data_IF_843130841207
#
_entry.id   IF_843130841207
#
_cell.length_a   1.000
_cell.length_b   1.000
_cell.length_c   1.000
_cell.angle_alpha   90.00
_cell.angle_beta   90.00
_cell.angle_gamma   90.00
#
_symmetry.space_group_name_H-M   'P 1'
#
loop_
_entity.id
_entity.type
_entity.pdbx_description
1 polymer ?
#
# COMPACT_ATOMS: atom_id res chain seq x y z
N UNK A 1 -29.04 6.61 -11.11
CA UNK A 1 -27.67 7.44 -10.83
C UNK A 1 -26.68 6.01 -9.83
N UNK A 2 -25.79 6.31 -10.15
CA UNK A 2 -25.15 6.10 -9.71
C UNK A 2 -23.71 6.51 -8.76
N UNK A 3 -23.23 6.25 -7.47
CA UNK A 3 -21.85 6.73 -7.07
C UNK A 3 -20.51 5.80 -6.97
N UNK A 4 -19.50 6.11 -7.85
CA UNK A 4 -18.61 5.37 -8.13
C UNK A 4 -17.42 5.78 -7.08
N UNK A 5 -16.59 5.13 -6.00
CA UNK A 5 -15.35 5.42 -6.03
C UNK A 5 -14.26 4.99 -6.64
N UNK A 6 -13.36 5.89 -7.50
CA UNK A 6 -12.13 5.57 -8.65
C UNK A 6 -11.03 6.19 -8.07
N UNK A 7 -10.23 4.93 -7.49
CA UNK A 7 -8.94 5.28 -7.26
C UNK A 7 -7.93 5.21 -8.40
N UNK A 8 -6.23 6.00 -8.57
CA UNK A 8 -6.01 5.70 -9.77
C UNK A 8 -4.63 5.77 -8.86
N UNK A 9 -3.44 5.32 -9.08
CA UNK A 9 -1.97 5.32 -9.03
C UNK A 9 -1.59 5.76 -10.35
N UNK A 10 -0.53 7.35 -10.07
CA UNK A 10 0.36 7.65 -11.12
C UNK A 10 1.42 7.82 -11.05
N UNK A 11 2.24 7.68 -11.62
CA UNK A 11 4.19 8.63 -11.65
C UNK A 11 3.75 9.78 -10.47
N UNK A 12 2.96 10.65 -11.43
CA UNK A 12 3.11 12.26 -11.11
C UNK A 12 1.77 12.72 -10.93
N UNK A 13 1.57 13.82 -10.22
CA UNK A 13 0.88 14.37 -9.91
C UNK A 13 0.23 15.55 -11.02
N UNK A 14 1.42 16.34 -11.60
CA UNK A 14 1.10 17.21 -12.66
C UNK A 14 0.04 16.78 -13.76
N UNK A 15 -0.68 17.64 -13.78
CA UNK A 15 -2.04 17.87 -14.99
C UNK A 15 -2.69 16.29 -14.35
N UNK A 16 -2.96 15.53 -13.68
CA UNK A 16 -3.67 14.19 -13.78
C UNK A 16 -4.95 14.75 -13.03
N UNK A 17 -5.44 15.57 -12.28
CA UNK A 17 -6.21 15.78 -11.82
C UNK A 17 -7.57 16.33 -13.37
N UNK A 18 -6.25 17.25 -13.49
CA UNK A 18 -7.25 18.00 -14.98
C UNK A 18 -7.55 17.13 -16.16
N UNK A 19 -6.86 16.01 -16.52
CA UNK A 19 -6.84 14.82 -17.45
C UNK A 19 -8.56 13.86 -16.91
N UNK A 20 -8.15 13.45 -15.58
CA UNK A 20 -9.05 12.73 -14.99
C UNK A 20 -11.02 13.16 -14.77
N UNK A 21 -10.66 14.97 -14.50
CA UNK A 21 -11.91 15.87 -14.42
C UNK A 21 -12.28 15.54 -15.36
N UNK A 22 -11.99 16.28 -17.07
CA UNK A 22 -12.07 15.85 -18.09
C UNK A 22 -12.60 14.33 -18.80
N UNK A 23 -11.98 13.01 -18.47
CA UNK A 23 -12.36 11.90 -18.25
C UNK A 23 -14.00 11.57 -18.06
N UNK A 24 -13.91 12.09 -16.67
CA UNK A 24 -15.24 11.80 -15.99
C UNK A 24 -16.72 12.41 -16.53
N UNK A 25 -16.08 14.09 -17.00
CA UNK A 25 -17.10 15.06 -17.77
C UNK A 25 -17.48 14.39 -19.09
N UNK A 26 -16.45 14.12 -19.60
CA UNK A 26 -16.75 13.48 -21.18
C UNK A 26 -17.92 12.38 -21.08
N UNK A 27 -17.44 11.36 -20.00
CA UNK A 27 -18.50 10.20 -19.49
C UNK A 27 -19.59 10.30 -18.30
N UNK A 28 -20.29 11.72 -18.23
CA UNK A 28 -21.01 12.03 -18.03
C UNK A 28 -21.28 12.13 -16.58
N UNK A 29 -20.42 11.69 -15.93
CA UNK A 29 -20.25 12.15 -14.81
C UNK A 29 -19.66 13.02 -14.11
N UNK A 30 -20.27 13.79 -12.57
CA UNK A 30 -19.66 14.89 -11.97
C UNK A 30 -19.00 14.32 -10.62
N UNK A 31 -18.20 15.19 -10.94
CA UNK A 31 -17.02 14.62 -9.20
C UNK A 31 -17.65 15.78 -8.40
N UNK A 32 -17.75 14.99 -7.05
CA UNK A 32 -18.09 15.18 -5.50
C UNK A 32 -16.94 15.43 -5.08
N UNK A 33 -16.02 14.73 -4.76
CA UNK A 33 -14.89 15.09 -3.73
C UNK A 33 -13.38 14.30 -4.69
N UNK A 34 -12.10 14.49 -4.11
CA UNK A 34 -11.33 14.06 -4.25
C UNK A 34 -10.60 14.46 -3.10
N UNK A 35 -9.20 13.46 -3.02
CA UNK A 35 -8.20 13.27 -2.48
C UNK A 35 -7.01 12.94 -2.75
N UNK A 36 -5.98 13.69 -2.68
CA UNK A 36 -4.63 12.96 -2.95
C UNK A 36 -3.94 12.58 -1.96
N UNK A 37 -3.05 11.52 -2.30
CA UNK A 37 -2.20 10.68 -1.37
C UNK A 37 -1.15 10.35 -1.60
N UNK A 38 0.35 11.02 -1.41
CA UNK A 38 1.58 9.99 -2.00
C UNK A 38 1.97 9.03 -1.09
N UNK A 39 2.84 7.90 -2.11
CA UNK A 39 3.15 6.60 -1.60
C UNK A 39 4.59 7.06 -1.85
N UNK A 40 5.16 5.83 -1.61
CA UNK A 40 6.22 5.44 -2.20
C UNK A 40 6.48 5.02 -3.84
N UNK A 41 5.22 4.17 -4.02
CA UNK A 41 5.23 3.92 -5.48
C UNK A 41 4.36 5.28 -6.85
N UNK A 42 4.47 6.51 -6.09
CA UNK A 42 3.96 7.85 -6.37
C UNK A 42 3.04 8.52 -5.93
N UNK A 43 1.72 8.64 -6.79
CA UNK A 43 0.57 9.33 -6.52
C UNK A 43 -0.38 9.01 -6.60
N UNK A 44 -1.51 8.67 -5.53
CA UNK A 44 -2.87 8.27 -5.55
C UNK A 44 -3.28 9.11 -5.50
N UNK A 45 -4.80 9.08 -6.08
CA UNK A 45 -5.75 10.09 -6.47
C UNK A 45 -6.93 9.29 -6.32
N UNK A 46 -7.75 9.13 -4.77
CA UNK A 46 -9.13 8.74 -4.72
C UNK A 46 -10.11 9.72 -5.20
N UNK A 47 -11.08 9.45 -6.02
CA UNK A 47 -12.42 10.61 -6.42
C UNK A 47 -13.52 10.04 -6.50
N UNK A 48 -14.41 10.47 -5.80
CA UNK A 48 -15.84 9.72 -5.91
C UNK A 48 -16.86 10.47 -6.73
N UNK A 49 -17.55 9.94 -7.40
CA UNK A 49 -18.06 10.41 -9.15
C UNK A 49 -19.75 9.85 -9.18
N UNK A 50 -20.39 11.18 -9.52
CA UNK A 50 -21.86 10.63 -9.79
C UNK A 50 -22.58 10.36 -10.92
N UNK A 51 -23.15 9.54 -11.48
CA UNK A 51 -23.44 9.55 -12.93
C UNK A 51 -24.41 8.53 -13.72
N UNK A 52 -24.53 8.40 -14.75
CA UNK A 52 -25.29 7.30 -15.18
C UNK A 52 -24.64 6.09 -15.31
N UNK A 53 -25.52 4.97 -14.67
CA UNK A 53 -24.73 3.52 -14.76
C UNK A 53 -24.69 3.29 -16.22
N UNK A 54 -25.15 3.23 -16.92
CA UNK A 54 -25.26 2.81 -18.77
C UNK A 54 -23.87 2.85 -19.11
N UNK A 55 -23.10 4.31 -18.48
CA UNK A 55 -21.69 4.91 -18.87
C UNK A 55 -20.61 4.85 -17.74
N UNK A 56 -20.56 3.64 -17.00
CA UNK A 56 -19.29 2.87 -16.24
C UNK A 56 -18.39 2.64 -16.95
N UNK A 57 -18.93 1.51 -17.77
CA UNK A 57 -18.03 1.03 -19.04
C UNK A 57 -17.08 1.86 -20.24
N UNK A 58 -18.17 3.26 -19.85
CA UNK A 58 -17.34 4.15 -21.27
C UNK A 58 -16.36 5.35 -19.97
N UNK A 59 -16.71 5.45 -18.69
CA UNK A 59 -15.67 6.10 -17.91
C UNK A 59 -14.23 5.20 -17.63
N UNK A 60 -14.56 3.74 -17.52
CA UNK A 60 -13.60 2.77 -16.88
C UNK A 60 -12.35 2.75 -18.31
N UNK A 61 -12.98 2.48 -19.40
CA UNK A 61 -12.16 2.54 -20.99
C UNK A 61 -11.63 4.00 -21.63
N UNK A 62 -11.98 4.99 -20.88
CA UNK A 62 -11.73 6.25 -20.67
C UNK A 62 -10.61 6.49 -19.84
N UNK A 63 -10.63 5.66 -18.68
CA UNK A 63 -9.17 5.54 -17.37
C UNK A 63 -7.96 4.71 -18.06
N UNK A 64 -8.70 3.62 -18.30
CA UNK A 64 -7.85 2.55 -19.10
C UNK A 64 -6.87 3.12 -20.36
N UNK A 65 -7.47 3.82 -21.54
CA UNK A 65 -6.68 4.72 -21.95
C UNK A 65 -5.88 5.71 -21.94
N UNK A 66 -5.86 5.99 -20.33
CA UNK A 66 -5.15 6.99 -20.27
C UNK A 66 -3.71 6.91 -19.80
N UNK A 67 -2.91 7.47 -20.59
CA UNK A 67 -0.90 7.23 -20.27
C UNK A 67 -0.43 7.37 -18.95
N UNK A 68 -1.17 8.42 -18.38
CA UNK A 68 -0.35 8.77 -16.75
C UNK A 68 -1.07 7.63 -16.13
N UNK A 69 -2.29 6.75 -16.34
CA UNK A 69 -2.49 5.90 -15.11
C UNK A 69 -2.09 4.66 -14.83
N UNK A 70 -1.34 4.46 -14.49
CA UNK A 70 -0.16 2.62 -13.98
C UNK A 70 -1.15 1.60 -13.71
N UNK A 71 -2.62 2.16 -13.19
CA UNK A 71 -3.76 1.33 -12.21
C UNK A 71 -4.90 1.67 -12.23
N UNK A 72 -5.77 1.06 -11.72
CA UNK A 72 -7.09 2.01 -10.86
C UNK A 72 -8.12 0.77 -10.57
N UNK A 73 -9.14 1.10 -9.69
CA UNK A 73 -10.08 0.79 -8.97
C UNK A 73 -11.18 1.52 -9.22
N UNK A 74 -12.19 0.98 -9.86
CA UNK A 74 -13.67 1.61 -9.76
C UNK A 74 -14.77 0.53 -9.27
N UNK A 75 -14.73 1.24 -7.85
CA UNK A 75 -16.16 0.16 -7.08
C UNK A 75 -16.96 1.00 -6.66
N UNK A 76 -18.31 0.82 -6.93
CA UNK A 76 -19.51 1.55 -5.81
C UNK A 76 -19.12 2.03 -4.40
N UNK A 77 -19.68 3.63 -4.66
CA UNK A 77 -19.46 4.50 -3.32
C UNK A 77 -20.03 4.17 -2.15
N UNK A 78 -19.55 3.47 -1.11
CA UNK A 78 -20.23 3.17 0.00
C UNK A 78 -20.26 3.61 1.73
N UNK A 79 -20.81 4.76 1.91
CA UNK A 79 -20.43 5.85 2.97
C UNK A 79 -20.57 5.42 4.35
N UNK A 80 -19.13 5.26 4.86
CA UNK A 80 -18.71 4.88 6.15
C UNK A 80 -17.82 4.43 6.48
N UNK A 81 -16.99 3.56 5.47
CA UNK A 81 -15.63 3.08 5.30
C UNK A 81 -14.96 3.62 4.43
N UNK A 82 -13.78 4.10 5.02
CA UNK A 82 -12.89 4.20 4.14
C UNK A 82 -11.83 3.12 3.95
N UNK A 83 -12.32 3.26 2.55
CA UNK A 83 -11.56 1.78 1.92
C UNK A 83 -10.00 2.01 1.76
N UNK A 84 -9.13 0.94 2.08
CA UNK A 84 -7.32 1.67 2.13
C UNK A 84 -6.89 1.40 -0.05
N UNK A 85 -6.09 2.21 0.16
CA UNK A 85 -5.59 3.17 -1.49
C UNK A 85 -5.15 1.51 -1.62
N UNK A 86 -5.74 0.88 -3.06
CA UNK A 86 -5.57 -0.14 -3.51
C UNK A 86 -3.48 -0.25 -3.72
N UNK A 87 -2.97 0.61 -4.00
CA UNK A 87 -1.39 0.56 -3.91
C UNK A 87 -0.54 1.05 -2.66
N UNK A 88 -1.30 1.45 -1.81
CA UNK A 88 -0.66 1.93 -0.49
C UNK A 88 -0.72 0.68 0.98
N UNK A 89 -1.11 0.07 0.21
CA UNK A 89 -0.86 -1.76 1.46
C UNK A 89 0.84 -2.33 1.12
N UNK A 90 1.60 -1.73 1.05
CA UNK A 90 3.48 -1.91 1.28
C UNK A 90 4.00 -0.35 1.50
N UNK A 91 4.52 -0.36 2.66
CA UNK A 91 5.30 0.26 2.83
C UNK A 91 6.38 -1.01 2.58
N UNK A 92 7.09 -1.07 1.78
CA UNK A 92 8.03 -1.53 1.21
C UNK A 92 9.31 -1.38 2.69
N UNK A 93 9.46 -2.10 3.27
CA UNK A 93 10.95 -2.43 4.58
C UNK A 93 12.05 -1.97 3.12
N UNK A 94 12.64 -0.82 3.31
CA UNK A 94 13.79 -0.96 2.60
C UNK A 94 14.87 -2.16 2.86
N UNK A 95 15.29 -2.34 1.88
CA UNK A 95 16.23 -3.39 2.04
C UNK A 95 17.11 -2.59 3.15
N UNK A 96 17.58 -3.57 3.91
CA UNK A 96 18.40 -3.37 5.24
C UNK A 96 19.38 -3.07 5.00
N UNK A 97 20.15 -2.31 5.13
CA UNK A 97 21.51 -2.11 4.75
C UNK A 97 21.94 -2.35 5.50
N UNK A 98 23.05 -3.56 5.52
CA UNK A 98 23.73 -3.97 6.75
C UNK A 98 24.45 -2.90 7.19
N UNK A 99 24.51 -2.51 8.62
CA UNK A 99 25.42 -1.44 8.67
C UNK A 99 26.58 -2.09 8.53
N UNK A 100 27.17 -1.08 8.00
CA UNK A 100 28.98 -1.57 7.38
C UNK A 100 30.00 -1.47 8.60
N UNK A 101 30.56 -2.63 8.93
CA UNK A 101 31.61 -3.56 10.36
C UNK A 101 32.07 -2.24 10.42
N UNK A 102 31.40 -1.77 11.68
CA UNK A 102 31.77 -0.89 12.31
C UNK A 102 33.54 -0.83 12.62
N UNK A 103 34.37 0.73 12.17
CA UNK A 103 35.61 0.64 11.98
C UNK A 103 36.23 0.12 13.72
N UNK A 104 37.07 -0.98 13.91
CA UNK A 104 37.60 -0.68 15.49
C UNK A 104 38.28 0.05 15.85
N UNK A 105 37.99 0.82 16.81
CA UNK A 105 38.53 1.88 16.99
C UNK A 105 39.60 1.34 18.28
N UNK A 106 40.86 1.29 17.82
CA UNK A 106 41.51 0.87 18.71
C UNK A 106 41.73 1.49 19.78
N UNK A 107 41.65 1.39 21.22
CA UNK A 107 41.30 1.54 22.64
C UNK A 107 43.00 1.63 22.87
N UNK A 108 43.10 3.07 22.83
CA UNK A 108 43.83 4.09 23.53
C UNK A 108 43.37 4.83 24.32
N UNK A 109 44.38 3.90 25.40
CA UNK A 109 43.76 4.78 26.82
C UNK A 109 43.90 6.20 27.22
N UNK A 110 42.75 6.72 27.83
CA UNK A 110 42.43 8.17 27.83
C UNK A 110 43.84 8.54 29.38
N UNK A 111 44.35 9.08 29.54
CA UNK A 111 45.27 9.86 30.62
C UNK A 111 44.30 11.43 30.95
N UNK A 112 44.10 11.51 32.11
CA UNK A 112 43.34 12.69 32.26
C UNK A 112 44.42 13.27 33.18
N UNK A 113 44.02 15.15 33.12
CA UNK A 113 44.55 15.88 33.58
C UNK A 113 44.36 16.97 33.83
N UNK A 114 44.04 17.46 35.37
CA UNK A 114 42.97 18.57 35.46
C UNK A 114 43.70 20.11 35.91
N UNK A 115 42.99 21.24 35.49
CA UNK A 115 43.70 22.46 36.35
C UNK A 115 42.86 23.81 35.69
N UNK A 116 42.27 24.69 36.66
CA UNK A 116 41.78 25.54 36.51
C UNK A 116 41.96 26.98 37.20
N UNK A 117 41.00 28.02 36.45
CA UNK A 117 41.04 29.19 37.11
C UNK A 117 40.79 29.92 36.07
N UNK A 118 39.04 31.05 36.24
CA UNK A 118 39.11 32.19 37.29
C UNK A 118 39.66 33.32 36.48
N UNK A 119 39.16 34.54 36.63
CA UNK A 119 38.02 34.97 37.08
C UNK A 119 37.41 36.13 36.22
N UNK A 120 36.41 37.00 36.03
CA UNK A 120 35.27 37.19 36.03
C UNK A 120 34.45 38.48 36.80
N UNK A 121 33.02 38.35 36.17
CA UNK A 121 32.09 39.91 36.17
C UNK A 121 30.86 39.91 36.61
N UNK A 122 30.24 40.36 37.39
CA UNK A 122 28.72 41.14 37.96
C UNK A 122 28.45 42.15 37.51
N UNK A 123 27.32 42.76 37.85
CA UNK A 123 26.11 42.86 38.40
C UNK A 123 25.06 42.38 38.47
N UNK A 124 23.82 42.11 39.23
CA UNK A 124 23.58 42.22 40.40
C UNK A 124 22.56 43.38 40.17
N UNK A 125 21.30 43.85 40.84
CA UNK A 125 20.29 42.99 41.28
C UNK A 125 19.08 44.03 42.11
N UNK A 126 17.62 43.82 41.89
CA UNK A 126 16.95 44.48 42.50
C UNK A 126 15.34 43.17 42.25
N UNK A 127 14.67 43.61 43.30
CA UNK A 127 13.48 42.45 43.72
C UNK A 127 12.27 43.09 44.27
N UNK A 128 10.97 42.69 44.28
CA UNK A 128 9.97 43.14 45.62
C UNK A 128 8.98 43.06 44.53
N UNK A 129 7.55 43.32 44.54
CA UNK A 129 6.48 42.49 45.15
C UNK A 129 5.67 41.54 44.21
N UNK A 130 4.81 40.54 44.42
CA UNK A 130 4.33 40.47 45.92
C UNK A 130 2.73 41.08 45.48
N UNK A 131 1.60 40.75 45.98
CA UNK A 131 1.45 39.59 46.14
C UNK A 131 -0.10 38.53 45.78
N UNK A 132 -0.04 37.48 45.98
CA UNK A 132 -1.63 37.16 45.68
C UNK A 132 -1.77 36.36 47.54
N UNK A 133 -2.89 35.69 47.87
CA UNK A 133 -4.17 35.01 47.48
C UNK A 133 -5.23 36.23 47.58
N UNK A 134 -6.69 35.64 47.95
CA UNK A 134 -7.57 34.08 48.48
C UNK A 134 -8.72 34.46 48.02
N UNK A 135 -9.48 33.55 48.71
CA UNK A 135 -10.76 32.90 47.99
C UNK A 135 -11.90 33.09 49.16
N UNK A 136 -13.36 32.67 49.47
CA UNK A 136 -14.13 32.76 50.46
C UNK A 136 -15.41 34.26 49.73
N UNK A 137 -16.54 33.85 50.23
CA UNK A 137 -17.34 32.62 50.06
C UNK A 137 -19.05 32.34 49.99
N UNK A 138 -19.60 31.04 50.03
CA UNK A 138 -21.25 31.48 49.86
C UNK A 138 -22.01 32.15 51.43
N UNK A 139 -23.00 32.67 51.57
CA UNK A 139 -23.91 32.34 52.42
C UNK A 139 -25.18 31.43 52.05
N UNK A 140 -25.91 30.74 52.98
CA UNK A 140 -27.51 30.30 52.74
C UNK A 140 -28.14 30.47 53.42
N UNK A 141 -29.44 30.30 52.93
CA UNK A 141 -30.78 29.67 53.86
C UNK A 141 -31.97 30.41 52.74
N UNK A 142 -33.27 29.29 53.23
CA UNK A 142 -34.11 29.06 52.21
C UNK A 142 -35.05 29.87 52.79
N UNK A 143 -36.42 30.17 51.65
CA UNK A 143 -37.70 29.69 51.98
C UNK A 143 -39.01 30.06 50.72
N UNK A 144 -39.42 28.79 50.64
CA UNK A 144 -41.02 28.38 49.88
C UNK A 144 -42.23 29.68 50.07
N UNK A 145 -43.09 29.72 50.08
CA UNK A 145 -43.75 29.13 48.83
C UNK A 145 -44.75 29.98 47.76
N UNK A 146 -45.37 28.93 47.08
CA UNK A 146 -46.72 29.73 46.38
C UNK A 146 -46.93 31.21 45.12
N UNK A 147 -47.18 30.22 43.96
CA UNK A 147 -48.05 31.11 43.05
C UNK A 147 -47.98 30.06 41.93
N UNK A 148 -49.24 30.00 41.01
CA UNK A 148 -49.75 29.06 40.11
C UNK A 148 -49.53 30.38 38.76
N UNK A 149 -48.94 29.37 37.70
CA UNK A 149 -49.85 29.83 36.10
C UNK A 149 -51.04 29.18 35.54
N UNK A 150 -51.94 29.04 35.44
CA UNK A 150 -52.87 28.76 33.78
C UNK A 150 -52.34 28.76 32.52
N UNK A 151 -52.72 28.41 31.83
CA UNK A 151 -53.47 28.03 31.36
C UNK A 151 -53.44 26.36 30.05
N UNK A 152 -55.21 26.36 29.85
CA UNK A 152 -55.88 25.30 29.23
C UNK A 152 -55.06 25.18 27.69
N UNK A 153 -54.93 24.23 26.54
CA UNK A 153 -55.11 22.99 26.77
C UNK A 153 -54.85 22.00 26.01
N UNK A 154 -55.28 20.42 26.16
CA UNK A 154 -55.00 19.60 25.71
C UNK A 154 -54.80 19.14 23.87
N UNK A 155 -53.89 19.07 22.97
CA UNK A 155 -53.85 18.35 22.01
C UNK A 155 -53.26 17.31 21.65
N UNK A 156 -54.32 16.18 21.55
CA UNK A 156 -53.92 14.23 21.06
C UNK A 156 -52.77 14.11 21.36
N UNK A 157 -53.24 12.98 22.08
CA UNK A 157 -52.33 11.77 22.83
C UNK A 157 -51.69 10.65 21.68
N UNK A 158 -50.59 11.62 21.07
CA UNK A 158 -49.44 10.75 20.21
C UNK A 158 -48.64 9.74 21.28
N UNK A 159 -49.09 8.30 21.11
CA UNK A 159 -48.05 7.38 22.12
C UNK A 159 -46.84 7.45 21.43
N UNK A 160 -46.30 8.29 22.03
CA UNK A 160 -44.81 7.86 21.93
C UNK A 160 -44.38 6.58 22.66
N UNK A 161 -44.25 5.41 21.53
CA UNK A 161 -43.32 4.17 22.09
C UNK A 161 -41.95 4.78 22.34
N UNK A 162 -41.56 4.31 23.72
CA UNK A 162 -40.18 4.35 24.12
C UNK A 162 -39.30 3.71 22.56
N UNK A 163 -38.50 4.67 22.22
CA UNK A 163 -37.16 4.24 21.16
C UNK A 163 -36.80 3.34 21.88
N UNK A 164 -36.77 1.86 21.39
CA UNK A 164 -35.58 1.22 22.11
C UNK A 164 -34.47 1.24 21.82
N UNK A 165 -33.24 1.49 23.07
CA UNK A 165 -32.23 2.12 22.48
C UNK A 165 -31.49 1.53 21.43
N UNK A 166 -30.84 2.33 20.37
CA UNK A 166 -30.15 1.46 19.50
C UNK A 166 -29.14 0.82 19.81
N UNK A 167 -29.16 -0.69 19.46
CA UNK A 167 -28.03 -1.76 20.18
C UNK A 167 -26.84 -0.75 19.83
N UNK A 168 -25.53 -0.46 20.29
CA UNK A 168 -24.84 -0.02 20.85
C UNK A 168 -23.63 -0.35 19.94
N UNK A 169 -23.05 0.04 18.69
CA UNK A 169 -22.13 -0.39 17.64
C UNK A 169 -21.06 -1.62 18.36
N UNK A 170 -21.67 -2.90 17.93
CA UNK A 170 -20.42 -3.52 18.69
C UNK A 170 -18.81 -3.64 18.38
N UNK A 171 -18.35 -3.68 19.98
CA UNK A 171 -17.16 -3.36 19.77
C UNK A 171 -16.18 -3.84 18.73
N UNK A 172 -15.95 -3.13 18.00
CA UNK A 172 -14.62 -3.67 16.81
C UNK A 172 -13.28 -3.87 17.16
N UNK A 173 -13.75 -5.55 17.10
CA UNK A 173 -12.48 -6.02 17.66
C UNK A 173 -10.93 -5.65 17.24
N UNK A 174 -10.13 -4.74 18.08
CA UNK A 174 -8.92 -4.34 16.89
C UNK A 174 -8.33 -5.32 17.37
N UNK A 175 -8.36 -5.85 16.21
CA UNK A 175 -6.61 -7.16 16.21
C UNK A 175 -6.00 -6.48 16.21
N UNK A 176 -4.46 -6.62 17.44
CA UNK A 176 -3.66 -5.74 16.78
C UNK A 176 -2.71 -5.75 16.02
N UNK A 177 -2.31 -4.73 15.55
CA UNK A 177 -1.42 -4.68 14.56
C UNK A 177 -0.40 -5.34 14.89
N UNK A 178 -0.15 -6.33 14.25
CA UNK A 178 1.26 -7.55 14.24
C UNK A 178 2.02 -7.25 13.73
N UNK A 179 3.19 -5.83 13.66
CA UNK A 179 3.92 -5.87 12.24
C UNK A 179 4.84 -7.09 12.76
N UNK A 180 4.49 -8.12 11.20
CA UNK A 180 5.40 -9.37 10.66
C UNK A 180 6.65 -8.85 10.09
N UNK A 181 6.96 -8.87 11.02
CA UNK A 181 9.17 -8.72 10.52
C UNK A 181 9.71 -9.72 9.51
N UNK A 182 10.08 -9.20 8.49
CA UNK A 182 9.80 -9.82 7.36
C UNK A 182 10.95 -10.65 7.26
N UNK A 183 10.52 -12.03 7.36
CA UNK A 183 12.03 -13.25 7.26
C UNK A 183 12.24 -13.45 6.17
N UNK A 184 13.50 -14.15 6.12
CA UNK A 184 14.17 -14.82 5.27
C UNK A 184 13.68 -16.00 4.28
N UNK A 185 13.89 -16.03 3.31
CA UNK A 185 12.86 -17.24 2.47
C UNK A 185 12.94 -18.48 3.36
N UNK A 186 11.73 -19.35 3.34
CA UNK A 186 12.05 -21.21 3.74
C UNK A 186 12.83 -21.44 2.93
N UNK A 187 14.27 -21.30 2.71
CA UNK A 187 15.10 -22.29 1.22
C UNK A 187 14.77 -23.62 1.41
N UNK A 188 14.58 -24.50 2.54
CA UNK A 188 14.10 -25.84 2.37
C UNK A 188 12.58 -26.22 1.65
N UNK A 189 11.49 -25.31 1.57
CA UNK A 189 10.34 -25.39 1.33
C UNK A 189 10.70 -25.09 0.04
N UNK A 190 11.70 -24.25 -0.63
CA UNK A 190 11.78 -24.13 -2.16
C UNK A 190 12.06 -25.26 -2.32
N UNK A 191 13.48 -25.32 -1.90
CA UNK A 191 14.40 -26.36 -2.44
C UNK A 191 13.33 -27.65 -2.49
N UNK A 192 12.17 -28.00 -2.05
CA UNK A 192 11.65 -28.69 -2.05
C UNK A 192 10.59 -29.52 -3.01
N UNK A 193 10.23 -28.05 -3.25
CA UNK A 193 8.86 -27.95 -4.54
C UNK A 193 9.68 -27.23 -5.76
N UNK A 194 11.29 -26.95 -6.33
CA UNK A 194 11.91 -26.59 -7.76
C UNK A 194 11.37 -27.59 -8.45
N UNK A 195 11.84 -29.32 -8.16
CA UNK A 195 11.90 -30.18 -9.28
C UNK A 195 10.42 -30.42 -9.90
N UNK A 196 9.26 -30.06 -8.55
CA UNK A 196 7.84 -29.96 -9.54
C UNK A 196 7.39 -28.81 -10.10
N UNK A 197 7.92 -27.45 -9.66
CA UNK A 197 7.72 -26.32 -10.95
C UNK A 197 8.35 -26.74 -12.16
N UNK A 198 9.70 -27.44 -12.20
CA UNK A 198 10.50 -27.59 -13.40
C UNK A 198 9.59 -28.92 -14.76
N UNK A 199 9.40 -29.59 -13.75
CA UNK A 199 8.23 -30.60 -14.49
C UNK A 199 7.26 -30.79 -15.09
N UNK A 200 6.52 -29.55 -14.24
CA UNK A 200 5.15 -28.88 -14.65
C UNK A 200 5.31 -27.86 -15.22
N UNK A 201 5.58 -27.17 -15.74
CA UNK A 201 6.09 -26.32 -16.50
C UNK A 201 5.33 -25.91 -17.50
N UNK A 202 4.70 -25.29 -18.06
CA UNK A 202 4.03 -23.87 -17.54
C UNK A 202 3.46 -23.80 -15.87
N UNK A 203 2.54 -25.24 -15.96
CA UNK A 203 1.12 -25.32 -15.50
C UNK A 203 1.76 -25.28 -13.62
N UNK A 204 2.87 -24.31 -13.43
CA UNK A 204 3.05 -24.68 -11.85
C UNK A 204 2.23 -23.84 -11.05
N UNK A 205 1.01 -23.34 -10.85
CA UNK A 205 -0.25 -22.12 -10.36
C UNK A 205 -0.43 -22.98 -8.84
N UNK A 206 -0.66 -24.27 -9.15
CA UNK A 206 -1.13 -25.41 -7.64
C UNK A 206 -0.02 -25.40 -7.27
N UNK A 207 1.49 -25.48 -7.48
CA UNK A 207 2.46 -25.77 -6.51
C UNK A 207 2.66 -24.85 -5.80
N UNK A 208 2.65 -23.52 -6.91
CA UNK A 208 2.91 -22.33 -5.76
C UNK A 208 1.82 -21.93 -5.08
N UNK A 209 0.25 -22.38 -4.82
CA UNK A 209 -0.20 -22.01 -4.25
C UNK A 209 -0.40 -22.92 -2.85
N UNK A 210 0.57 -24.05 -3.15
CA UNK A 210 0.85 -25.00 -2.07
C UNK A 210 2.15 -24.94 -1.15
N UNK A 211 3.14 -24.08 -2.07
CA UNK A 211 3.95 -23.59 -1.61
C UNK A 211 3.79 -22.62 -0.32
N UNK A 212 3.28 -21.68 -0.49
CA UNK A 212 2.34 -20.10 -0.39
C UNK A 212 1.69 -20.59 1.63
N UNK A 213 0.80 -21.47 1.38
CA UNK A 213 0.40 -22.43 2.43
C UNK A 213 1.43 -23.20 3.20
N UNK A 214 2.30 -23.76 2.80
CA UNK A 214 3.24 -23.86 3.56
C UNK A 214 4.22 -23.70 4.34
N UNK A 215 4.19 -22.41 3.75
CA UNK A 215 5.73 -21.13 4.16
C UNK A 215 4.93 -20.03 5.50
N UNK A 216 5.92 -20.22 6.50
CA UNK A 216 5.45 -18.96 7.67
C UNK A 216 4.91 -17.77 7.16
N UNK A 217 3.80 -16.79 7.63
CA UNK A 217 3.05 -15.54 6.65
C UNK A 217 4.46 -15.01 6.78
N UNK A 218 5.49 -14.46 7.56
CA UNK A 218 6.61 -13.51 7.27
C UNK A 218 7.62 -14.08 6.08
N UNK A 219 7.83 -15.21 5.88
CA UNK A 219 8.80 -15.93 4.90
C UNK A 219 7.31 -16.10 3.57
N UNK A 220 6.42 -15.86 3.48
CA UNK A 220 5.72 -16.55 2.18
C UNK A 220 5.99 -15.82 0.54
N UNK A 221 6.25 -14.19 0.85
CA UNK A 221 6.70 -13.32 0.22
C UNK A 221 8.50 -13.68 -0.41
N UNK A 222 9.49 -13.96 0.67
CA UNK A 222 10.76 -14.06 0.51
C UNK A 222 10.78 -15.51 -0.46
N UNK A 223 9.94 -16.72 -0.05
CA UNK A 223 9.85 -18.12 -0.39
C UNK A 223 9.20 -17.82 -1.84
N UNK A 224 8.29 -17.02 -2.12
CA UNK A 224 7.73 -16.83 -3.65
C UNK A 224 8.75 -16.24 -4.41
N UNK A 225 9.04 -15.37 -4.04
CA UNK A 225 10.26 -14.61 -5.08
C UNK A 225 11.37 -15.31 -5.11
N UNK A 226 12.16 -16.47 -3.82
CA UNK A 226 13.23 -17.17 -4.54
C UNK A 226 12.80 -18.41 -5.79
N UNK A 227 11.83 -19.04 -5.16
CA UNK A 227 10.70 -20.19 -6.41
C UNK A 227 11.10 -19.78 -7.56
N UNK A 228 10.05 -18.25 -7.63
CA UNK A 228 10.59 -17.47 -8.93
C UNK A 228 11.58 -17.66 -9.87
N UNK A 229 13.02 -16.58 -8.52
CA UNK A 229 14.17 -16.34 -9.23
C UNK A 229 14.77 -17.88 -9.67
N UNK A 230 14.95 -18.47 -8.93
CA UNK A 230 15.41 -20.15 -9.49
C UNK A 230 14.55 -20.57 -10.28
N UNK A 231 13.23 -20.73 -11.44
CA UNK A 231 12.67 -20.60 -11.62
C UNK A 231 13.11 -20.46 -13.09
N UNK A 232 13.24 -19.12 -13.17
CA UNK A 232 13.64 -17.75 -14.39
C UNK A 232 14.93 -18.67 -15.06
N UNK A 233 15.71 -18.89 -13.70
CA UNK A 233 16.71 -18.79 -14.26
C UNK A 233 16.84 -20.06 -14.91
N UNK A 234 15.99 -21.15 -14.41
CA UNK A 234 15.95 -22.35 -15.58
C UNK A 234 15.03 -22.21 -16.56
N UNK A 235 14.49 -21.74 -16.69
CA UNK A 235 13.62 -20.92 -18.15
C UNK A 235 14.98 -20.32 -19.08
N UNK A 236 15.48 -19.40 -18.42
CA UNK A 236 16.53 -19.05 -19.05
C UNK A 236 17.79 -20.23 -19.90
N UNK A 237 18.23 -20.78 -18.88
CA UNK A 237 19.28 -21.79 -19.38
C UNK A 237 18.23 -22.83 -20.52
N UNK A 238 16.96 -23.08 -19.86
CA UNK A 238 16.27 -24.24 -20.70
C UNK A 238 16.32 -24.18 -22.68
N UNK A 239 15.71 -22.15 -22.48
CA UNK A 239 15.00 -21.77 -24.07
C UNK A 239 15.90 -21.22 -24.41
N UNK A 240 17.06 -20.20 -23.45
CA UNK A 240 17.58 -18.93 -24.03
C UNK A 240 19.23 -18.53 -24.24
N UNK A 241 19.34 -19.59 -23.54
CA UNK A 241 21.06 -19.72 -23.18
C UNK A 241 21.61 -20.30 -24.21
N UNK A 242 22.97 -19.66 -24.72
CA UNK A 242 23.33 -18.33 -24.40
C UNK A 242 23.52 -17.20 -25.67
N UNK A 243 23.24 -16.08 -26.37
CA UNK A 243 23.95 -15.28 -26.88
C UNK A 243 24.72 -13.59 -26.23
N UNK A 244 24.91 -13.11 -27.55
CA UNK A 244 25.47 -11.77 -26.73
C UNK A 244 24.17 -11.07 -25.32
N UNK A 245 24.75 -9.78 -24.28
CA UNK A 245 24.31 -9.28 -23.78
C UNK A 245 23.31 -8.55 -24.38
N UNK A 246 21.79 -8.52 -23.82
CA UNK A 246 21.13 -8.10 -24.71
C UNK A 246 20.70 -6.05 -23.94
N UNK A 247 20.31 -5.02 -24.56
CA UNK A 247 19.72 -4.34 -23.60
C UNK A 247 18.31 -4.49 -22.81
N UNK A 248 18.02 -4.19 -21.64
CA UNK A 248 17.31 -4.18 -20.74
C UNK A 248 16.07 -3.93 -21.65
N UNK A 249 15.79 -3.30 -22.26
CA UNK A 249 14.24 -3.31 -23.54
C UNK A 249 14.60 -4.34 -24.34
N UNK A 250 15.04 -4.69 -25.40
CA UNK A 250 15.63 -6.21 -25.57
C UNK A 250 15.25 -7.22 -25.15
N UNK A 251 15.61 -7.42 -23.42
CA UNK A 251 15.70 -8.56 -22.80
C UNK A 251 14.22 -8.71 -22.44
N UNK A 252 13.39 -7.63 -22.37
CA UNK A 252 11.96 -7.65 -22.03
C UNK A 252 11.18 -7.65 -22.80
N UNK A 253 11.28 -7.72 -24.22
CA UNK A 253 10.90 -8.02 -25.74
C UNK A 253 10.56 -9.15 -25.88
N UNK A 254 12.11 -9.39 -25.95
CA UNK A 254 12.55 -11.30 -26.49
C UNK A 254 12.70 -11.96 -25.69
N UNK A 255 12.52 -12.12 -24.67
CA UNK A 255 12.50 -12.74 -23.24
C UNK A 255 11.65 -12.66 -22.58
N UNK A 256 11.54 -11.36 -21.51
CA UNK A 256 10.42 -11.87 -20.75
C UNK A 256 9.24 -11.91 -21.18
N UNK A 257 8.74 -10.98 -21.87
CA UNK A 257 7.35 -11.44 -22.52
C UNK A 257 6.96 -12.35 -22.78
N UNK A 258 7.88 -13.45 -23.92
CA UNK A 258 7.68 -14.46 -24.38
C UNK A 258 7.61 -15.62 -23.30
N UNK A 259 8.52 -15.36 -22.27
CA UNK A 259 8.75 -16.20 -21.16
C UNK A 259 7.52 -16.23 -20.08
N UNK A 260 7.12 -14.63 -19.79
CA UNK A 260 5.63 -14.66 -19.07
C UNK A 260 4.36 -14.93 -19.94
N UNK A 261 4.45 -14.76 -21.31
CA UNK A 261 3.38 -15.17 -21.73
C UNK A 261 2.56 -16.47 -21.79
N UNK A 262 3.58 -17.58 -21.50
CA UNK A 262 3.65 -19.02 -21.12
C UNK A 262 2.37 -19.38 -19.70
N UNK A 263 3.06 -18.62 -19.13
CA UNK A 263 1.94 -18.27 -17.35
C UNK A 263 0.87 -17.55 -17.34
N UNK A 264 0.77 -16.64 -17.92
CA UNK A 264 -0.14 -15.30 -17.83
C UNK A 264 -0.46 -14.39 -19.07
N UNK A 265 -1.77 -13.95 -18.69
CA UNK A 265 -1.86 -12.79 -19.89
C UNK A 265 -1.14 -11.43 -19.72
N UNK A 266 -0.13 -11.30 -20.34
CA UNK A 266 0.50 -10.05 -20.05
C UNK A 266 0.42 -9.08 -20.91
N UNK A 267 0.24 -7.38 -20.54
CA UNK A 267 0.88 -6.40 -21.95
C UNK A 267 2.24 -5.88 -21.62
N UNK A 268 2.27 -5.08 -22.67
CA UNK A 268 4.07 -4.47 -21.91
C UNK A 268 4.03 -2.64 -22.58
N UNK A 269 3.86 -2.02 -20.87
CA UNK A 269 3.93 -0.44 -21.50
C UNK A 269 4.84 0.09 -20.97
N UNK A 270 5.80 0.48 -22.29
CA UNK A 270 7.18 1.18 -21.55
C UNK A 270 8.26 0.81 -21.14
N UNK A 271 8.25 0.56 -20.09
CA UNK A 271 8.70 -0.56 -19.02
C UNK A 271 8.06 -0.79 -17.87
N UNK A 272 7.15 -1.12 -18.01
CA UNK A 272 6.09 -1.72 -17.23
C UNK A 272 5.41 -3.08 -17.73
N UNK A 273 5.00 -3.94 -17.24
CA UNK A 273 4.63 -5.14 -17.41
C UNK A 273 3.12 -5.55 -16.88
N UNK A 274 2.11 -5.26 -17.16
CA UNK A 274 0.63 -5.83 -17.16
C UNK A 274 0.25 -6.53 -16.93
N UNK A 275 0.28 -7.52 -16.03
CA UNK A 275 -0.07 -8.99 -15.75
C UNK A 275 -2.46 -8.60 -15.20
N UNK A 276 -2.54 -9.56 -16.25
CA UNK A 276 -4.12 -9.59 -15.95
C UNK A 276 -4.26 -10.94 -15.79
N UNK A 277 -5.73 -10.84 -14.99
CA UNK A 277 -6.22 -12.24 -14.33
C UNK A 277 -4.83 -12.78 -13.74
N UNK A 278 -3.99 -12.24 -12.89
CA UNK A 278 -3.14 -13.57 -12.04
C UNK A 278 -3.68 -14.49 -11.33
N UNK A 279 -3.30 -15.83 -11.84
CA UNK A 279 -3.84 -16.93 -10.69
C UNK A 279 -2.88 -16.85 -9.48
N UNK A 280 -2.30 -15.95 -9.06
CA UNK A 280 -1.82 -16.08 -7.81
C UNK A 280 -2.51 -14.59 -6.75
N UNK A 281 -3.01 -13.79 -7.64
CA UNK A 281 -3.83 -12.80 -6.78
C UNK A 281 -5.26 -12.73 -7.21
N UNK A 282 -5.70 -12.81 -5.86
CA UNK A 282 -7.60 -12.68 -5.95
C UNK A 282 -7.45 -11.28 -4.86
N UNK A 283 -9.35 -10.99 -5.24
CA UNK A 283 -9.06 -9.37 -4.44
C UNK A 283 -9.29 -9.73 -3.44
N UNK A 284 -8.96 -9.03 -2.19
CA UNK A 284 -8.85 -9.17 -1.23
C UNK A 284 -7.82 -10.57 -0.27
N UNK A 285 -7.36 -11.03 -1.20
CA UNK A 285 -6.56 -12.09 -0.95
C UNK A 285 -4.59 -11.77 -0.16
N UNK A 286 -4.08 -11.90 -0.25
CA UNK A 286 -2.77 -12.23 0.01
C UNK A 286 -1.77 -11.87 -1.36
N UNK A 287 -0.94 -11.32 -1.69
CA UNK A 287 -0.55 -10.73 -2.75
C UNK A 287 1.27 -11.23 -3.27
N UNK A 288 0.41 -12.97 -3.58
CA UNK A 288 1.85 -13.81 -4.23
C UNK A 288 2.43 -13.93 -5.64
N UNK A 289 1.86 -12.56 -5.71
CA UNK A 289 2.43 -11.79 -7.26
C UNK A 289 4.22 -11.82 -7.15
N UNK A 290 4.61 -11.50 -5.64
CA UNK A 290 5.97 -10.99 -6.05
C UNK A 290 7.06 -12.20 -6.56
N UNK A 291 6.05 -14.04 -6.63
CA UNK A 291 6.86 -14.67 -7.57
C UNK A 291 7.02 -14.66 -8.86
N UNK A 292 6.73 -13.21 -9.60
CA UNK A 292 6.70 -12.63 -10.95
C UNK A 292 8.32 -11.99 -10.69
N UNK A 293 7.88 -10.56 -9.94
CA UNK A 293 8.82 -9.94 -9.81
C UNK A 293 10.30 -10.89 -9.60
N UNK A 294 10.55 -12.43 -8.80
CA UNK A 294 11.78 -12.92 -8.64
C UNK A 294 12.04 -13.47 -9.91
N UNK A 295 10.77 -14.52 -10.58
CA UNK A 295 11.18 -15.36 -12.22
C UNK A 295 11.49 -14.18 -13.06
N UNK A 296 11.18 -13.16 -13.27
CA UNK A 296 11.59 -11.81 -13.73
C UNK A 296 13.14 -11.52 -14.03
N UNK A 297 13.91 -11.35 -12.33
CA UNK A 297 15.17 -11.08 -12.20
C UNK A 297 16.01 -12.14 -12.64
N UNK A 298 15.43 -13.53 -12.33
CA UNK A 298 16.39 -15.03 -12.48
C UNK A 298 16.06 -15.20 -13.84
N UNK A 299 15.17 -14.95 -14.53
CA UNK A 299 14.77 -15.13 -16.07
C UNK A 299 15.85 -13.94 -16.84
N UNK A 300 15.88 -12.56 -16.59
CA UNK A 300 16.49 -11.33 -17.19
C UNK A 300 17.96 -11.22 -17.08
N UNK A 301 18.54 -11.50 -15.50
CA UNK A 301 19.80 -10.76 -15.04
C UNK A 301 21.02 -11.71 -15.75
N UNK A 302 20.81 -13.15 -15.94
CA UNK A 302 21.94 -13.81 -17.07
C UNK A 302 21.83 -13.00 -18.37
N UNK A 303 20.61 -12.29 -19.17
CA UNK A 303 20.49 -11.57 -20.20
C UNK A 303 21.08 -10.24 -20.55
N UNK A 304 20.20 -9.66 -19.57
CA UNK A 304 20.92 -7.71 -19.57
C UNK A 304 22.76 -8.23 -18.82
N UNK A 305 23.15 -8.69 -18.00
CA UNK A 305 23.91 -8.97 -16.90
C UNK A 305 24.24 -8.00 -16.60
N UNK A 306 23.57 -6.97 -15.81
CA UNK A 306 23.34 -5.92 -15.36
C UNK A 306 23.42 -6.64 -13.57
N UNK A 307 24.34 -6.44 -12.45
CA UNK A 307 23.58 -7.07 -11.03
C UNK A 307 22.89 -6.00 -10.36
N UNK A 308 22.42 -4.99 -10.80
CA UNK A 308 21.44 -3.89 -10.51
C UNK A 308 20.17 -4.02 -11.16
N UNK A 309 19.79 -5.29 -11.85
CA UNK A 309 18.44 -5.77 -12.13
C UNK A 309 17.81 -5.96 -11.03
N UNK A 310 16.40 -5.07 -11.27
CA UNK A 310 15.66 -4.96 -10.10
C UNK A 310 13.98 -4.74 -10.41
N UNK A 311 12.93 -5.87 -10.55
CA UNK A 311 11.51 -6.03 -10.97
C UNK A 311 10.47 -5.28 -9.66
N UNK A 312 9.87 -4.57 -9.14
CA UNK A 312 8.88 -4.30 -8.15
C UNK A 312 7.60 -4.54 -8.31
N UNK A 313 6.40 -4.93 -7.88
CA UNK A 313 5.34 -4.63 -8.03
C UNK A 313 4.61 -3.35 -7.50
N UNK A 314 4.50 -2.64 -8.40
CA UNK A 314 3.86 -1.33 -8.43
C UNK A 314 2.32 -1.25 -7.66
N UNK A 315 1.76 -2.36 -8.08
CA UNK A 315 0.30 -2.37 -7.82
C UNK A 315 -0.18 -3.94 -7.59
N UNK A 316 -1.38 -4.44 -7.15
CA UNK A 316 -1.61 -5.72 -7.42
C UNK A 316 -3.43 -6.16 -7.24
N UNK A 317 -3.78 -6.45 -7.74
CA UNK A 317 -5.29 -6.92 -7.54
C UNK A 317 -5.47 -7.70 -6.27
N UNK A 318 -4.71 -8.34 -5.72
CA UNK A 318 -4.96 -8.92 -4.16
C UNK A 318 -4.82 -7.65 -3.25
N UNK A 319 -4.77 -6.45 -3.21
CA UNK A 319 -4.89 -5.18 -2.93
C UNK A 319 -6.10 -4.22 -3.22
N UNK A 320 -6.70 -5.01 -4.88
CA UNK A 320 -7.98 -4.37 -5.02
C UNK A 320 -7.29 -3.40 -6.32
N UNK A 321 -6.31 -3.33 -6.74
CA UNK A 321 -6.15 -3.48 -7.92
C UNK A 321 -6.62 -4.22 -9.02
N UNK A 322 -7.14 -3.11 -10.37
CA UNK A 322 -7.87 -3.77 -11.65
C UNK A 322 -6.70 -5.11 -11.98
N UNK A 323 -5.22 -4.61 -12.34
CA UNK A 323 -3.96 -5.73 -12.95
C UNK A 323 -3.02 -5.57 -11.90
N UNK A 324 -1.95 -6.83 -12.36
CA UNK A 324 -0.87 -6.59 -11.39
C UNK A 324 0.08 -5.64 -12.11
N UNK A 325 0.61 -5.04 -11.56
CA UNK A 325 1.56 -4.48 -12.85
C UNK A 325 3.07 -3.81 -12.21
N UNK A 326 3.92 -4.74 -12.56
CA UNK A 326 5.52 -4.69 -12.37
C UNK A 326 6.53 -3.64 -13.25
N UNK A 327 7.11 -2.88 -12.50
CA UNK A 327 8.33 -2.00 -12.99
C UNK A 327 9.33 -2.96 -12.83
N UNK A 328 10.73 -2.94 -14.14
CA UNK A 328 11.38 -2.84 -14.31
C UNK A 328 12.74 -1.82 -14.73
N UNK A 329 13.90 -2.26 -13.74
CA UNK A 329 15.11 -1.07 -13.98
C UNK A 329 16.27 -1.69 -13.61
N UNK A 330 17.43 -1.59 -14.20
CA UNK A 330 18.46 -2.25 -14.61
C UNK A 330 19.81 -1.12 -14.12
#
# INVERSE_FOLDING_TARGET
MIELEIQTLSERREGLLIELGRAVVTSGFTLQRQRFTHDANGVLLTMIVRGPARKQRELEAALDANERIISFNASTFEEGAPKPHFAASRMMAAQAVVPAPAPTIDVVPVVATVAAKAKAAAPVAVVIGAEAPESFDAPVVSAEPDAQPEPEPEPEFIFVLPRTPSPAPAAVAITPFVELIPEGPDEEAVVKVLPKLENEYPLIFQRLQTLERSVPEAARESSLWLAGQRTGVWVFERDYAPGAKLGLREAIEHIGMPALRALVEVEHKGEQLHIRNSPLCIEGGQSSCKFFSGYLEGLLGAAVGSDSLSVFAVCCRSCGADECVLAISD
#
